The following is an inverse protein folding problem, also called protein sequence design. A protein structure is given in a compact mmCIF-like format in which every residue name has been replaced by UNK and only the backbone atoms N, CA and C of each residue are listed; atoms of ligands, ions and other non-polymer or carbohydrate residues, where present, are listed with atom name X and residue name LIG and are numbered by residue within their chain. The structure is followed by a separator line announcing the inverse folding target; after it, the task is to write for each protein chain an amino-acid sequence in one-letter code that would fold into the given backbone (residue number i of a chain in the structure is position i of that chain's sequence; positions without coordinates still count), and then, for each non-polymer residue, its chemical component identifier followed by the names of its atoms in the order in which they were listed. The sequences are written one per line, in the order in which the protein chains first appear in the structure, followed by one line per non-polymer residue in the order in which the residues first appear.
data_IF_307839111627
#
_entry.id   IF_307839111627
#
_cell.length_a   1.000
_cell.length_b   1.000
_cell.length_c   1.000
_cell.angle_alpha   90.00
_cell.angle_beta   90.00
_cell.angle_gamma   90.00
#
_symmetry.space_group_name_H-M   'P 1'
#
loop_
_entity.id
_entity.type
_entity.pdbx_description
1 polymer ?
#
# COMPACT_ATOMS: atom_id res chain seq x y z
N UNK A 1 -17.32 1.34 23.03
CA UNK A 1 -17.07 0.20 23.19
C UNK A 1 -15.80 -0.26 23.21
N UNK A 2 -14.76 -1.29 23.22
CA UNK A 2 -13.37 -1.71 23.72
C UNK A 2 -12.89 -3.03 22.84
N UNK A 3 -11.65 -2.80 22.26
CA UNK A 3 -11.21 -4.08 21.10
C UNK A 3 -11.60 -4.62 20.08
N UNK A 4 -11.79 -5.51 19.53
CA UNK A 4 -12.52 -5.78 18.43
C UNK A 4 -13.34 -5.13 17.89
N UNK A 5 -14.12 -4.49 18.75
CA UNK A 5 -15.56 -3.66 17.98
C UNK A 5 -15.06 -2.62 17.72
N UNK A 6 -14.31 -1.69 18.50
CA UNK A 6 -13.65 -0.40 17.59
C UNK A 6 -12.78 -0.74 16.53
N UNK A 7 -11.98 -1.90 16.32
CA UNK A 7 -11.46 -2.16 15.45
C UNK A 7 -12.13 -2.29 14.13
N UNK A 8 -12.91 -3.05 14.62
CA UNK A 8 -14.15 -3.50 13.31
C UNK A 8 -14.91 -2.10 12.80
N UNK A 9 -15.23 -1.44 13.74
CA UNK A 9 -15.80 0.32 13.27
C UNK A 9 -14.93 0.61 12.35
N UNK A 10 -13.46 0.91 12.92
CA UNK A 10 -12.60 1.57 12.02
C UNK A 10 -12.43 1.24 11.03
N UNK A 11 -12.48 0.01 10.94
CA UNK A 11 -12.27 -1.40 9.47
C UNK A 11 -13.94 -1.35 8.32
N UNK A 12 -14.95 -1.07 8.97
CA UNK A 12 -16.21 -1.19 8.56
C UNK A 12 -16.69 0.63 8.23
N UNK A 13 -15.93 1.15 8.49
CA UNK A 13 -16.20 2.88 8.51
C UNK A 13 -16.13 3.40 6.78
N UNK A 14 -17.32 3.51 6.18
CA UNK A 14 -17.25 4.29 4.57
C UNK A 14 -16.67 5.22 4.35
N UNK A 15 -15.74 5.93 5.21
CA UNK A 15 -14.82 6.95 5.13
C UNK A 15 -13.90 6.50 4.83
N UNK A 16 -13.26 5.28 5.40
CA UNK A 16 -11.94 4.86 5.25
C UNK A 16 -11.80 4.30 3.96
N UNK A 17 -12.96 4.60 2.82
CA UNK A 17 -12.59 3.32 1.56
C UNK A 17 -11.70 1.85 1.75
N UNK A 18 -12.07 1.38 3.29
CA UNK A 18 -11.37 0.14 3.46
C UNK A 18 -9.80 0.15 3.54
N UNK A 19 -9.51 1.27 3.45
CA UNK A 19 -7.62 1.41 3.73
C UNK A 19 -7.36 0.32 4.79
N UNK A 20 -8.30 -0.02 5.81
CA UNK A 20 -7.97 -0.35 7.01
C UNK A 20 -8.01 -1.89 7.20
N UNK A 21 -9.07 -2.30 5.91
CA UNK A 21 -9.36 -3.56 5.85
C UNK A 21 -7.90 -4.60 5.48
N UNK A 22 -7.20 -5.17 6.67
CA UNK A 22 -5.95 -5.28 6.98
C UNK A 22 -6.24 -6.79 7.37
N UNK A 23 -5.72 -8.17 7.33
CA UNK A 23 -5.89 -9.01 7.66
C UNK A 23 -5.15 -10.16 7.53
N UNK A 24 -4.63 -10.99 8.96
CA UNK A 24 -3.41 -12.22 8.37
C UNK A 24 -4.00 -12.89 7.77
N UNK A 25 -3.56 -13.83 6.97
CA UNK A 25 -3.05 -14.86 5.72
C UNK A 25 -2.55 -15.97 6.51
N UNK A 26 -3.24 -17.25 6.45
CA UNK A 26 -2.88 -18.25 6.86
C UNK A 26 -2.36 -19.48 6.28
N UNK A 27 -1.59 -18.99 5.06
CA UNK A 27 -0.73 -19.79 3.79
C UNK A 27 -0.53 -21.20 4.27
N UNK A 28 0.57 -20.94 5.30
CA UNK A 28 1.08 -22.00 5.68
C UNK A 28 -0.36 -23.28 6.20
N UNK A 29 -0.90 -23.07 6.98
CA UNK A 29 -1.76 -23.54 7.74
C UNK A 29 -3.13 -23.90 6.60
N UNK A 30 -3.75 -23.30 5.32
CA UNK A 30 -4.29 -23.47 4.59
C UNK A 30 -3.87 -24.58 3.45
N UNK A 31 -2.39 -24.87 3.19
CA UNK A 31 -1.68 -25.33 2.10
C UNK A 31 -1.52 -26.88 3.53
N UNK A 32 -1.44 -26.92 4.72
CA UNK A 32 -1.47 -27.97 5.46
C UNK A 32 -3.07 -28.42 5.36
N UNK A 33 -4.06 -27.93 5.12
CA UNK A 33 -4.94 -28.46 5.30
C UNK A 33 -5.44 -29.16 3.69
N UNK A 34 -5.03 -28.65 2.46
CA UNK A 34 -5.04 -29.42 1.61
C UNK A 34 -4.16 -30.54 1.53
N UNK A 35 -3.20 -30.66 1.94
CA UNK A 35 -2.17 -32.18 2.05
C UNK A 35 -2.71 -33.35 2.80
N UNK A 36 -3.99 -32.73 3.81
CA UNK A 36 -4.55 -33.59 4.69
C UNK A 36 -5.62 -33.98 3.58
N UNK A 37 -6.31 -32.91 3.43
CA UNK A 37 -7.52 -33.26 2.52
C UNK A 37 -7.35 -34.53 1.15
N UNK A 38 -5.92 -34.06 0.74
CA UNK A 38 -5.21 -35.18 -0.15
C UNK A 38 -5.50 -36.04 0.08
N UNK A 39 -4.24 -36.71 1.13
CA UNK A 39 -4.04 -37.56 1.54
C UNK A 39 -5.67 -38.58 2.12
N UNK A 40 -6.51 -37.79 2.43
CA UNK A 40 -7.79 -38.54 2.91
C UNK A 40 -8.54 -39.14 1.64
N UNK A 41 -8.49 -38.58 0.62
CA UNK A 41 -8.69 -38.57 -0.61
C UNK A 41 -8.07 -39.97 -1.33
N UNK A 42 -7.10 -39.91 -1.40
CA UNK A 42 -5.84 -41.18 -1.64
C UNK A 42 -5.85 -42.35 -0.99
N UNK A 43 -6.43 -42.08 0.57
CA UNK A 43 -6.43 -42.86 1.32
C UNK A 43 -7.87 -43.89 1.22
N UNK A 44 -8.84 -42.72 0.58
CA UNK A 44 -10.31 -43.19 0.14
C UNK A 44 -10.17 -44.27 -1.02
N UNK A 45 -9.41 -43.43 -1.95
CA UNK A 45 -9.34 -44.51 -3.42
C UNK A 45 -8.99 -45.60 -3.31
N UNK A 46 -7.45 -45.97 -2.29
CA UNK A 46 -6.98 -47.04 -1.97
C UNK A 46 -7.89 -47.95 -1.50
N UNK A 47 -8.53 -47.80 -0.33
CA UNK A 47 -9.78 -48.17 0.62
C UNK A 47 -10.52 -49.03 -0.40
N UNK A 48 -11.00 -47.97 -1.63
CA UNK A 48 -11.79 -48.28 -2.73
C UNK A 48 -11.54 -49.59 -3.57
N UNK A 49 -10.12 -49.28 -3.81
CA UNK A 49 -9.38 -49.94 -4.88
C UNK A 49 -9.75 -51.59 -4.56
N UNK A 50 -8.61 -51.78 -3.05
CA UNK A 50 -9.05 -52.71 -2.35
C UNK A 50 -10.25 -54.05 -2.39
N UNK A 51 -11.46 -53.06 -2.11
CA UNK A 51 -12.68 -53.46 -2.36
C UNK A 51 -13.32 -53.99 -3.79
N UNK A 52 -13.12 -53.63 -5.08
CA UNK A 52 -13.21 -53.92 -6.11
C UNK A 52 -12.07 -55.07 -6.52
N UNK A 53 -10.51 -55.00 -6.09
CA UNK A 53 -9.74 -56.04 -6.05
C UNK A 53 -10.25 -57.45 -5.22
N UNK A 54 -11.33 -57.31 -4.29
CA UNK A 54 -11.31 -58.44 -3.19
C UNK A 54 -12.66 -59.08 -4.24
N UNK A 55 -13.51 -58.05 -4.53
CA UNK A 55 -14.32 -58.53 -5.37
C UNK A 55 -14.45 -58.99 -7.22
N UNK A 56 -13.29 -59.09 -7.53
CA UNK A 56 -13.15 -59.88 -8.77
C UNK A 56 -13.56 -61.04 -9.43
N UNK A 57 -13.41 -61.81 -7.84
CA UNK A 57 -13.66 -63.50 -8.21
C UNK A 57 -15.24 -63.55 -7.86
N UNK A 58 -16.11 -62.74 -7.84
CA UNK A 58 -17.35 -62.87 -7.58
C UNK A 58 -18.64 -62.35 -9.01
N UNK A 59 -18.90 -63.17 -9.68
CA UNK A 59 -19.64 -63.29 -10.74
C UNK A 59 -20.89 -62.07 -10.44
N UNK A 60 -21.45 -61.91 -9.49
CA UNK A 60 -22.16 -61.00 -9.57
C UNK A 60 -21.85 -59.55 -9.26
N UNK A 61 -20.62 -59.40 -8.68
CA UNK A 61 -20.30 -58.17 -8.50
C UNK A 61 -19.10 -57.56 -9.42
N UNK A 62 -19.39 -58.53 -10.75
CA UNK A 62 -18.70 -58.24 -11.65
C UNK A 62 -19.01 -57.34 -12.58
N UNK A 63 -20.47 -57.36 -11.89
CA UNK A 63 -21.32 -55.72 -12.56
C UNK A 63 -21.20 -54.38 -12.57
N UNK A 64 -20.92 -54.49 -11.26
CA UNK A 64 -20.29 -53.60 -10.34
C UNK A 64 -19.81 -52.39 -11.14
N UNK A 65 -18.64 -52.70 -11.72
CA UNK A 65 -17.58 -52.14 -12.70
C UNK A 65 -18.14 -51.10 -13.50
N UNK A 66 -19.41 -51.56 -14.21
CA UNK A 66 -20.24 -51.50 -15.47
C UNK A 66 -21.43 -50.87 -15.20
N UNK A 67 -21.80 -50.97 -14.04
CA UNK A 67 -23.50 -50.47 -14.10
C UNK A 67 -23.35 -49.69 -12.56
N UNK A 68 -23.77 -48.85 -12.55
CA UNK A 68 -23.68 -47.89 -11.31
C UNK A 68 -24.66 -48.23 -10.73
N UNK A 69 -26.03 -48.61 -11.48
CA UNK A 69 -27.35 -49.24 -10.52
C UNK A 69 -27.26 -50.21 -9.91
N UNK A 70 -26.59 -51.13 -10.62
CA UNK A 70 -26.15 -53.16 -9.43
C UNK A 70 -25.30 -52.35 -9.04
N UNK A 71 -24.35 -51.37 -8.43
CA UNK A 71 -23.56 -50.64 -7.82
C UNK A 71 -23.77 -50.02 -6.05
N UNK A 72 -25.30 -49.22 -6.91
CA UNK A 72 -25.95 -49.05 -5.81
C UNK A 72 -26.80 -48.62 -5.06
N UNK A 73 -27.61 -50.25 -5.50
CA UNK A 73 -28.58 -50.96 -5.15
C UNK A 73 -28.52 -52.41 -4.65
N UNK A 74 -27.18 -52.48 -4.73
CA UNK A 74 -26.14 -53.64 -4.09
C UNK A 74 -26.42 -53.83 -2.54
N UNK A 75 -26.72 -54.89 -1.95
CA UNK A 75 -27.22 -55.67 -0.28
C UNK A 75 -25.44 -54.97 0.16
N UNK A 76 -24.97 -55.60 -0.75
CA UNK A 76 -23.26 -55.23 -0.06
C UNK A 76 -23.08 -53.52 -0.59
N UNK A 77 -23.51 -52.35 -0.12
CA UNK A 77 -23.18 -50.96 -0.66
C UNK A 77 -21.70 -50.34 -0.19
N UNK A 78 -20.44 -51.54 0.62
CA UNK A 78 -19.59 -50.60 0.79
C UNK A 78 -18.59 -50.23 -0.41
N UNK A 79 -18.63 -50.68 -1.59
CA UNK A 79 -18.33 -49.87 -2.57
C UNK A 79 -18.21 -48.31 -3.10
N UNK A 80 -20.17 -48.57 -2.64
CA UNK A 80 -20.97 -47.51 -3.06
C UNK A 80 -20.80 -46.30 -2.04
N UNK A 81 -20.67 -46.82 -1.36
CA UNK A 81 -20.44 -46.08 0.22
C UNK A 81 -18.84 -45.25 0.40
N UNK A 82 -18.30 -45.92 -0.22
CA UNK A 82 -16.49 -45.22 -0.34
C UNK A 82 -16.83 -43.97 -1.49
N UNK A 83 -17.44 -44.83 -2.68
CA UNK A 83 -17.50 -43.69 -3.75
C UNK A 83 -18.92 -42.37 -2.96
N UNK A 84 -19.39 -42.05 -2.23
CA UNK A 84 -20.06 -41.24 -1.82
C UNK A 84 -19.02 -40.38 -1.00
N UNK A 85 -18.88 -41.14 -0.14
CA UNK A 85 -17.57 -40.50 0.88
C UNK A 85 -16.34 -40.02 0.02
N UNK A 86 -15.91 -40.19 -1.06
CA UNK A 86 -15.22 -39.92 -1.74
C UNK A 86 -15.68 -38.77 -2.71
N UNK A 87 -17.31 -38.63 -3.02
CA UNK A 87 -17.50 -37.35 -3.61
C UNK A 87 -17.46 -36.18 -2.54
N UNK A 88 -17.83 -36.39 -1.06
CA UNK A 88 -17.94 -35.33 -0.34
C UNK A 88 -16.64 -34.64 -0.16
N UNK A 89 -16.03 -35.71 0.10
CA UNK A 89 -14.38 -35.19 0.30
C UNK A 89 -13.81 -34.43 -1.25
N UNK A 90 -13.81 -35.17 -2.35
CA UNK A 90 -13.52 -34.32 -3.49
C UNK A 90 -14.08 -32.82 -3.22
N UNK A 91 -15.28 -32.72 -2.94
CA UNK A 91 -16.14 -31.30 -2.90
C UNK A 91 -14.92 -30.44 -2.20
N UNK A 92 -15.23 -31.11 -1.27
CA UNK A 92 -14.12 -30.21 0.39
C UNK A 92 -12.86 -29.70 -0.34
N UNK A 93 -11.71 -30.50 -1.14
CA UNK A 93 -11.23 -30.38 -1.23
C UNK A 93 -10.64 -28.76 -2.54
N UNK A 94 -11.68 -29.22 -3.56
CA UNK A 94 -11.97 -28.32 -4.53
C UNK A 94 -12.21 -27.22 -4.03
N UNK A 95 -13.27 -26.94 -3.26
CA UNK A 95 -13.50 -25.49 -2.42
C UNK A 95 -12.04 -25.38 -1.44
N UNK A 96 -11.85 -26.03 -0.71
CA UNK A 96 -10.38 -25.69 -0.18
C UNK A 96 -9.42 -24.80 -1.66
N UNK A 97 -9.30 -25.65 -2.69
CA UNK A 97 -7.99 -25.45 -3.43
C UNK A 97 -8.72 -23.89 -3.91
N UNK A 98 -9.98 -23.51 -4.12
CA UNK A 98 -10.45 -22.32 -4.68
C UNK A 98 -10.29 -21.15 -3.91
N UNK A 99 -10.21 -21.23 -2.22
CA UNK A 99 -10.33 -20.88 -1.37
C UNK A 99 -8.66 -20.25 -0.83
N UNK A 100 -8.05 -21.34 -0.93
CA UNK A 100 -6.73 -21.48 -1.01
C UNK A 100 -5.76 -20.17 -2.28
N UNK A 101 -6.40 -20.33 -3.24
CA UNK A 101 -6.12 -19.53 -4.60
C UNK A 101 -6.67 -18.40 -4.30
N UNK A 102 -8.04 -17.92 -4.01
CA UNK A 102 -8.09 -16.32 -3.65
C UNK A 102 -7.97 -15.85 -2.79
N UNK A 103 -7.08 -16.80 -1.36
CA UNK A 103 -6.24 -15.63 -0.84
C UNK A 103 -5.22 -15.60 -1.00
N UNK A 104 -4.17 -16.18 -2.10
CA UNK A 104 -2.76 -16.33 -2.31
C UNK A 104 -3.13 -15.09 -3.31
N UNK A 105 -3.93 -14.71 -3.88
CA UNK A 105 -3.91 -13.69 -4.52
C UNK A 105 -4.37 -11.84 -4.27
N UNK A 106 -4.36 -12.16 -3.12
CA UNK A 106 -5.12 -10.79 -2.41
C UNK A 106 -3.26 -9.72 -2.33
N UNK A 107 -3.40 -8.64 -2.40
CA UNK A 107 -2.57 -7.70 -2.46
C UNK A 107 -2.16 -7.60 -0.96
N UNK A 108 -0.58 -7.60 -1.14
CA UNK A 108 0.42 -6.85 0.71
C UNK A 108 -0.34 -5.77 0.97
N UNK A 109 -0.36 -5.41 2.49
CA UNK A 109 -0.90 -4.17 2.30
C UNK A 109 -0.13 -2.86 2.59
N UNK A 110 -0.58 -1.68 2.19
CA UNK A 110 0.63 -0.55 2.12
C UNK A 110 1.24 -0.19 3.56
N UNK A 111 2.28 -0.19 3.39
CA UNK A 111 3.66 0.63 4.45
C UNK A 111 2.73 1.51 5.34
N UNK A 112 2.04 2.59 4.66
CA UNK A 112 1.62 3.57 5.14
C UNK A 112 0.41 3.46 6.34
N UNK A 113 -0.69 2.80 5.53
CA UNK A 113 -1.97 2.64 5.96
C UNK A 113 -1.28 1.47 7.26
N UNK A 114 -0.56 0.33 6.73
CA UNK A 114 -0.01 -0.57 7.84
C UNK A 114 0.47 0.44 9.34
N UNK A 115 1.49 1.25 9.12
CA UNK A 115 1.62 1.75 10.07
C UNK A 115 0.33 3.37 10.70
N UNK A 116 -0.44 3.76 10.09
CA UNK A 116 -1.47 4.25 10.43
C UNK A 116 -2.20 3.44 11.46
N UNK A 117 -2.60 2.41 11.01
CA UNK A 117 -3.73 1.65 11.99
C UNK A 117 -2.55 0.58 13.05
N UNK A 118 -1.20 0.68 13.23
CA UNK A 118 -0.39 0.10 14.17
C UNK A 118 -0.43 1.41 15.42
N UNK A 119 -0.41 2.99 15.13
CA UNK A 119 -0.34 3.97 15.75
C UNK A 119 -1.22 4.35 16.32
N UNK A 120 -3.10 3.96 15.65
CA UNK A 120 -4.30 3.83 16.02
C UNK A 120 -4.24 3.06 17.31
N UNK A 121 -3.53 1.70 16.98
CA UNK A 121 -3.71 0.39 18.45
C UNK A 121 -3.08 0.99 19.54
N UNK A 122 -2.23 1.09 19.28
CA UNK A 122 -1.63 1.96 20.50
C UNK A 122 -1.75 3.32 20.94
N UNK A 123 -2.21 4.13 20.59
CA UNK A 123 -3.09 5.54 20.91
C UNK A 123 -4.25 5.01 21.71
N UNK A 124 -3.85 5.64 23.38
CA UNK A 124 -5.17 5.63 24.33
C UNK A 124 -6.25 6.46 24.31
N UNK A 125 -6.27 6.88 23.57
CA UNK A 125 -7.80 7.77 23.10
C UNK A 125 -8.15 7.64 21.95
N UNK A 126 -7.99 6.61 21.06
CA UNK A 126 -7.92 6.80 19.60
C UNK A 126 -8.54 4.94 19.34
N UNK A 127 -7.90 4.00 20.38
CA UNK A 127 -8.53 2.55 20.13
C UNK A 127 -8.51 2.28 21.26
N UNK A 128 -7.14 2.36 22.14
CA UNK A 128 -6.42 1.35 23.20
C UNK A 128 -7.06 -0.29 22.84
N UNK A 129 -6.98 -0.24 21.88
CA UNK A 129 -7.26 -1.71 21.13
C UNK A 129 -5.91 -2.48 21.51
N UNK A 130 -5.14 -2.43 22.73
CA UNK A 130 -3.99 -3.26 22.72
C UNK A 130 -4.79 -5.03 22.98
N UNK A 131 -4.80 -5.92 21.92
CA UNK A 131 -5.03 -6.97 21.58
C UNK A 131 -4.20 -7.95 22.45
N UNK A 132 -4.91 -8.35 23.64
CA UNK A 132 -3.98 -8.95 24.85
C UNK A 132 -3.94 -10.56 24.38
N UNK A 133 -4.25 -11.07 23.60
CA UNK A 133 -4.66 -12.54 23.30
C UNK A 133 -3.30 -12.74 22.53
N UNK A 134 -3.26 -14.25 21.74
CA UNK A 134 -2.13 -14.78 21.27
C UNK A 134 -1.52 -13.95 19.71
N UNK A 135 -2.51 -13.13 19.34
CA UNK A 135 -2.57 -11.94 18.45
C UNK A 135 -2.50 -10.50 18.40
N UNK A 136 -2.05 -10.48 19.90
CA UNK A 136 -1.38 -9.45 20.17
C UNK A 136 -0.37 -8.75 19.38
N UNK A 137 0.18 -9.67 18.27
CA UNK A 137 1.54 -9.27 17.60
C UNK A 137 1.11 -9.26 16.20
N UNK A 138 -0.08 -9.38 15.80
CA UNK A 138 -0.24 -9.82 14.60
C UNK A 138 -0.22 -8.45 13.38
N UNK A 139 -0.41 -7.32 13.83
CA UNK A 139 0.13 -5.98 13.60
C UNK A 139 1.82 -5.60 13.92
N UNK A 140 2.58 -6.52 14.28
CA UNK A 140 3.57 -5.99 14.31
C UNK A 140 4.78 -5.93 13.37
N UNK A 141 5.82 -5.12 13.29
CA UNK A 141 6.84 -5.22 12.21
C UNK A 141 7.36 -6.20 12.24
N UNK A 142 7.78 -7.43 13.13
CA UNK A 142 8.47 -8.21 12.51
C UNK A 142 7.71 -9.62 12.30
N UNK A 143 6.22 -9.44 12.27
CA UNK A 143 5.66 -10.52 11.37
C UNK A 143 5.11 -10.01 10.34
N UNK A 144 5.43 -9.36 9.88
CA UNK A 144 4.44 -8.60 8.68
C UNK A 144 4.31 -9.65 7.26
N UNK A 145 4.93 -11.01 7.68
CA UNK A 145 5.05 -11.74 6.73
C UNK A 145 3.58 -12.18 6.59
N UNK A 146 2.42 -12.02 5.69
CA UNK A 146 1.10 -13.23 5.78
C UNK A 146 0.34 -12.25 6.38
N UNK A 147 0.12 -10.44 6.37
CA UNK A 147 -1.05 -9.89 6.06
C UNK A 147 -1.30 -9.53 4.53
N UNK A 148 -2.59 -9.20 4.55
CA UNK A 148 -3.31 -9.03 3.21
C UNK A 148 -4.01 -8.04 3.44
N UNK A 149 -4.43 -7.19 2.46
CA UNK A 149 -5.60 -5.96 2.28
C UNK A 149 -6.77 -6.42 1.21
N UNK A 150 -7.69 -6.20 1.72
CA UNK A 150 -9.09 -6.88 0.97
C UNK A 150 -9.13 -5.79 -0.18
N UNK A 151 -9.01 -4.68 -0.17
CA UNK A 151 -8.82 -3.22 -1.09
C UNK A 151 -7.90 -3.79 -2.23
N UNK A 152 -8.92 -4.23 -3.02
CA UNK A 152 -7.77 -4.12 -4.66
C UNK A 152 -7.02 -2.76 -5.33
N UNK A 153 -7.41 -1.87 -4.00
CA UNK A 153 -6.81 -0.14 -4.56
C UNK A 153 -5.59 -0.10 -3.62
N UNK A 154 -4.72 -0.99 -3.82
CA UNK A 154 -3.04 -0.90 -3.43
C UNK A 154 -2.31 -1.19 -4.60
N UNK A 155 -2.81 -0.15 -5.21
CA UNK A 155 -1.87 0.46 -6.49
C UNK A 155 -0.93 1.12 -5.79
N UNK A 156 0.38 0.29 -5.66
CA UNK A 156 1.32 1.27 -5.31
C UNK A 156 1.66 2.48 -5.85
N UNK A 157 1.83 3.59 -4.27
CA UNK A 157 1.80 4.83 -5.04
C UNK A 157 2.89 4.51 -6.38
N UNK A 158 2.23 4.90 -7.42
CA UNK A 158 3.29 5.25 -8.96
C UNK A 158 4.18 5.20 -9.10
N UNK A 159 4.75 4.21 -10.07
CA UNK A 159 6.15 4.43 -10.41
C UNK A 159 6.99 5.83 -10.31
N UNK A 160 5.72 6.56 -11.00
CA UNK A 160 5.89 7.80 -11.47
C UNK A 160 6.38 8.77 -9.81
N UNK A 161 5.20 8.61 -8.89
CA UNK A 161 5.27 8.79 -7.44
C UNK A 161 6.45 8.68 -6.84
N UNK A 162 6.82 7.49 -7.26
CA UNK A 162 8.42 7.33 -6.18
C UNK A 162 9.62 7.99 -7.13
N UNK A 163 9.24 7.97 -8.25
CA UNK A 163 10.28 8.75 -8.95
C UNK A 163 10.02 10.41 -8.95
N UNK A 164 9.10 10.67 -8.43
CA UNK A 164 8.37 11.95 -8.18
C UNK A 164 9.00 13.01 -6.96
N UNK A 165 8.59 11.41 -5.75
CA UNK A 165 8.96 12.17 -4.90
C UNK A 165 10.71 11.65 -3.87
N UNK A 166 11.14 10.16 -4.63
CA UNK A 166 12.58 10.42 -4.49
C UNK A 166 13.69 10.16 -5.11
N UNK A 167 13.27 10.70 -6.50
CA UNK A 167 14.37 10.97 -7.31
C UNK A 167 14.53 12.12 -8.20
N UNK A 168 13.39 13.01 -8.55
CA UNK A 168 13.24 14.02 -9.31
C UNK A 168 14.20 15.28 -7.72
N UNK A 169 14.03 14.35 -6.55
CA UNK A 169 14.65 16.30 -5.77
C UNK A 169 15.86 15.65 -6.03
N UNK A 170 16.42 14.66 -6.05
CA UNK A 170 18.13 14.19 -6.14
C UNK A 170 18.58 14.57 -7.19
N UNK A 171 17.81 14.71 -8.07
CA UNK A 171 18.26 14.83 -9.66
C UNK A 171 18.03 16.55 -10.28
N UNK A 172 17.05 16.99 -9.55
CA UNK A 172 16.99 18.27 -9.54
C UNK A 172 18.20 19.28 -8.92
N UNK A 173 18.88 18.61 -7.59
CA UNK A 173 19.79 18.98 -6.44
C UNK A 173 21.17 18.76 -7.43
N UNK A 174 21.43 17.70 -8.01
CA UNK A 174 22.26 17.33 -8.94
C UNK A 174 22.66 18.37 -10.47
N UNK A 175 21.26 18.09 -11.42
CA UNK A 175 21.63 19.13 -12.65
C UNK A 175 21.17 20.46 -12.59
N UNK A 176 20.56 20.70 -11.72
CA UNK A 176 20.22 22.54 -11.91
C UNK A 176 21.19 23.26 -10.28
N UNK A 177 21.24 22.20 -8.98
CA UNK A 177 21.56 23.23 -8.38
C UNK A 177 22.93 23.00 -8.13
N UNK A 178 23.41 21.96 -8.24
CA UNK A 178 24.80 21.83 -8.25
C UNK A 178 25.79 22.69 -9.78
N UNK A 179 25.45 22.49 -11.04
CA UNK A 179 25.87 23.49 -11.76
C UNK A 179 25.38 25.01 -11.62
N UNK A 180 24.14 25.38 -11.01
CA UNK A 180 23.73 26.53 -10.57
C UNK A 180 24.76 27.36 -9.42
N UNK A 181 25.27 26.40 -8.33
CA UNK A 181 26.19 26.85 -7.36
C UNK A 181 27.62 27.07 -8.25
N UNK A 182 27.99 26.01 -8.83
CA UNK A 182 29.17 26.27 -9.94
C UNK A 182 29.49 27.47 -10.28
N UNK A 183 28.20 28.19 -11.44
CA UNK A 183 27.90 29.10 -11.93
C UNK A 183 27.77 30.55 -11.47
N UNK A 184 26.68 30.48 -9.63
CA UNK A 184 26.46 31.45 -9.23
C UNK A 184 27.15 31.58 -8.18
N UNK A 185 27.96 30.92 -7.81
CA UNK A 185 29.06 30.73 -6.36
C UNK A 185 29.17 31.87 -5.39
N UNK A 186 29.03 33.21 -6.56
CA UNK A 186 29.85 34.41 -5.87
C UNK A 186 29.08 35.78 -5.19
N UNK A 187 27.27 35.30 -5.46
CA UNK A 187 26.44 36.49 -5.47
C UNK A 187 25.61 35.92 -4.10
N UNK A 188 25.41 34.76 -3.43
CA UNK A 188 24.67 34.46 -2.49
C UNK A 188 25.88 35.20 -1.26
N UNK A 189 25.82 36.47 -0.68
CA UNK A 189 26.33 36.28 0.75
C UNK A 189 25.18 35.95 1.16
N UNK A 190 25.31 34.83 2.78
CA UNK A 190 24.57 34.41 3.78
C UNK A 190 24.61 35.60 4.63
N UNK A 191 23.33 35.91 4.98
CA UNK A 191 23.19 37.55 6.25
C UNK A 191 23.93 36.79 7.69
N UNK A 192 25.33 37.11 7.49
CA UNK A 192 25.55 36.54 9.23
C UNK A 192 24.99 37.69 9.75
N UNK A 193 24.85 37.03 11.01
CA UNK A 193 23.96 37.53 12.31
C UNK A 193 22.57 37.24 12.61
N UNK A 194 22.11 36.32 13.20
CA UNK A 194 20.72 36.23 13.65
C UNK A 194 20.94 35.14 14.85
N UNK A 195 21.70 34.61 14.75
CA UNK A 195 21.52 32.69 15.63
C UNK A 195 22.91 33.20 17.15
N UNK A 196 23.38 33.91 17.50
CA UNK A 196 23.96 33.93 18.31
C UNK A 196 23.40 34.23 19.56
N UNK A 197 21.84 35.08 19.34
CA UNK A 197 20.77 35.79 20.41
C UNK A 197 20.14 34.77 21.23
N UNK A 198 20.26 33.59 20.62
CA UNK A 198 18.51 32.36 21.08
C UNK A 198 19.81 31.58 22.15
N UNK A 199 21.13 31.92 22.12
CA UNK A 199 21.71 30.64 23.35
C UNK A 199 22.21 30.87 24.31
N UNK A 200 22.28 32.67 24.58
CA UNK A 200 22.62 33.41 26.04
C UNK A 200 21.25 33.42 26.89
N UNK A 201 20.20 32.82 26.37
CA UNK A 201 19.04 33.26 27.62
C UNK A 201 18.59 31.64 28.38
N UNK A 202 19.50 30.34 27.80
CA UNK A 202 19.25 29.18 28.26
C UNK A 202 19.86 28.55 29.45
N UNK A 203 21.15 29.51 30.09
CA UNK A 203 22.27 29.26 30.60
C UNK A 203 22.74 29.93 31.73
N UNK A 204 21.92 30.63 32.16
CA UNK A 204 21.39 31.49 33.48
C UNK A 204 20.10 31.10 34.10
N UNK A 205 20.01 30.00 34.93
CA UNK A 205 19.01 30.05 35.97
C UNK A 205 18.85 28.59 36.48
N UNK A 206 19.45 27.43 37.33
CA UNK A 206 19.66 26.91 37.93
C UNK A 206 20.78 27.48 39.28
N UNK A 207 20.59 27.28 40.09
CA UNK A 207 21.13 26.98 41.39
C UNK A 207 20.98 28.14 42.51
N UNK A 208 20.18 27.40 44.04
CA UNK A 208 20.36 28.46 45.45
C UNK A 208 18.92 29.01 45.64
N UNK A 209 18.84 27.87 46.71
CA UNK A 209 17.90 28.31 48.03
C UNK A 209 18.93 28.32 49.10
N UNK A 210 18.55 29.09 50.14
CA UNK A 210 17.20 29.01 51.46
C UNK A 210 16.78 30.16 51.97
N UNK A 211 15.78 29.65 52.95
CA UNK A 211 15.72 30.87 54.18
C UNK A 211 14.46 31.64 54.43
N UNK A 212 13.51 31.84 54.67
CA UNK A 212 13.32 31.51 56.54
C UNK A 212 11.50 32.02 56.14
N UNK A 213 10.81 31.23 57.10
CA UNK A 213 10.03 31.79 58.42
C UNK A 213 8.55 32.42 57.07
N UNK A 214 7.13 31.76 57.93
CA UNK A 214 6.08 31.36 58.99
C UNK A 214 5.20 32.49 59.16
N UNK A 215 4.39 31.53 58.97
CA UNK A 215 2.89 32.49 59.84
C UNK A 215 2.14 33.61 58.96
N UNK A 216 1.07 33.32 58.38
CA UNK A 216 -0.37 33.83 59.48
C UNK A 216 -1.80 32.81 58.82
N UNK A 217 -2.33 32.25 59.82
CA UNK A 217 -3.62 31.92 59.38
C UNK A 217 -5.01 33.08 59.35
N UNK A 218 -6.09 32.94 58.14
CA UNK A 218 -7.62 32.40 59.07
C UNK A 218 -8.19 33.44 58.38
N UNK A 219 -9.89 32.45 58.17
CA UNK A 219 -10.87 33.31 58.46
C UNK A 219 -11.31 33.28 56.58
N UNK A 220 -11.95 32.30 56.71
CA UNK A 220 -13.55 31.94 56.55
C UNK A 220 -14.78 32.98 56.06
N UNK A 221 -15.44 32.20 55.05
CA UNK A 221 -16.76 32.05 54.60
C UNK A 221 -17.20 33.65 54.31
N UNK A 222 -18.08 33.52 52.98
CA UNK A 222 -19.09 34.29 52.75
C UNK A 222 -19.91 33.78 51.61
N UNK A 223 -21.25 32.84 51.04
CA UNK A 223 -21.99 32.38 50.40
C UNK A 223 -22.72 33.41 49.63
N UNK A 224 -22.48 33.35 47.99
CA UNK A 224 -23.62 33.64 47.51
C UNK A 224 -22.93 33.83 45.66
N UNK A 225 -23.52 32.37 45.13
CA UNK A 225 -24.62 32.80 44.10
C UNK A 225 -24.93 33.05 42.84
N UNK A 226 -24.34 32.90 41.99
CA UNK A 226 -24.86 32.95 40.65
C UNK A 226 -24.18 33.17 39.67
N UNK A 227 -24.82 32.01 38.43
CA UNK A 227 -24.22 31.83 36.89
C UNK A 227 -23.24 31.16 36.46
N UNK A 228 -23.40 30.68 35.62
CA UNK A 228 -22.30 29.98 34.33
C UNK A 228 -21.14 29.87 33.87
N UNK A 229 -20.41 28.93 33.94
CA UNK A 229 -19.52 28.68 33.26
C UNK A 229 -19.86 27.15 32.33
N UNK A 230 -19.64 27.80 31.18
CA UNK A 230 -19.85 26.53 30.32
C UNK A 230 -18.74 24.99 30.29
N UNK A 231 -18.72 24.23 30.30
CA UNK A 231 -18.29 22.89 29.77
C UNK A 231 -17.72 22.75 28.28
N UNK A 232 -16.06 23.19 28.04
CA UNK A 232 -15.08 23.24 27.15
C UNK A 232 -14.54 22.29 27.29
N UNK A 233 -14.63 20.65 26.95
CA UNK A 233 -13.34 20.41 26.60
C UNK A 233 -13.94 19.25 25.82
N UNK A 234 -14.69 18.99 24.75
CA UNK A 234 -15.37 18.37 23.54
C UNK A 234 -14.77 18.25 22.34
N UNK A 235 -14.09 19.53 21.86
CA UNK A 235 -13.94 19.84 20.78
C UNK A 235 -12.94 19.64 19.99
N UNK A 236 -11.42 18.99 20.78
CA UNK A 236 -10.12 18.87 20.35
C UNK A 236 -9.95 17.40 19.82
N UNK A 237 -11.32 16.50 20.25
CA UNK A 237 -11.26 14.87 19.26
C UNK A 237 -11.52 14.93 18.48
N UNK A 238 -12.70 15.49 17.97
CA UNK A 238 -13.20 15.80 16.88
C UNK A 238 -12.81 16.11 15.68
N UNK A 239 -11.39 17.05 16.01
CA UNK A 239 -11.02 17.60 14.76
C UNK A 239 -9.88 17.17 14.60
N UNK A 240 -8.95 15.80 15.67
CA UNK A 240 -8.32 15.48 14.73
C UNK A 240 -8.61 13.92 14.55
N UNK A 241 -9.90 13.17 14.82
CA UNK A 241 -10.26 12.53 13.48
C UNK A 241 -10.57 12.62 12.48
N UNK A 242 -10.67 13.96 12.04
CA UNK A 242 -11.16 14.42 11.12
C UNK A 242 -9.94 14.46 10.40
N UNK A 243 -8.91 14.88 10.92
CA UNK A 243 -7.17 15.20 10.34
C UNK A 243 -6.77 13.99 9.65
N UNK A 244 -6.93 12.86 10.33
CA UNK A 244 -6.61 11.56 9.73
C UNK A 244 -7.01 10.95 9.07
N UNK A 245 -8.19 11.21 8.73
CA UNK A 245 -9.35 10.77 7.66
C UNK A 245 -9.26 11.62 6.14
N UNK A 246 -8.27 13.02 6.32
CA UNK A 246 -8.38 13.79 5.11
C UNK A 246 -7.15 13.27 4.07
N UNK A 247 -6.28 12.52 4.89
CA UNK A 247 -4.75 12.47 3.80
C UNK A 247 -4.52 10.98 2.84
N UNK A 248 -4.90 10.93 1.86
CA UNK A 248 -4.29 10.25 0.58
C UNK A 248 -4.38 10.68 -0.20
N UNK A 249 -6.19 10.68 -0.70
CA UNK A 249 -6.57 10.17 -1.94
C UNK A 249 -6.99 11.58 -2.68
N UNK A 250 -6.54 12.94 -2.23
CA UNK A 250 -6.73 13.75 -3.07
C UNK A 250 -4.85 14.00 -3.38
N UNK A 251 -4.48 13.41 -2.09
CA UNK A 251 -2.65 14.02 -2.48
C UNK A 251 -2.06 13.16 -3.77
N UNK A 252 -2.22 11.95 -3.58
CA UNK A 252 -2.15 11.08 -5.06
C UNK A 252 -2.59 11.72 -6.18
N UNK A 253 -4.14 11.97 -6.16
CA UNK A 253 -4.45 12.53 -7.75
C UNK A 253 -3.16 13.67 -8.06
N UNK A 254 -3.44 14.84 -7.08
CA UNK A 254 -2.87 15.98 -7.43
C UNK A 254 -1.62 15.92 -7.41
N UNK A 255 -0.32 14.95 -7.65
CA UNK A 255 1.00 14.19 -7.85
C UNK A 255 0.71 13.84 -9.08
N UNK A 256 -0.59 13.09 -9.06
CA UNK A 256 -0.25 12.39 -10.39
C UNK A 256 -1.01 13.23 -11.58
N UNK A 257 -1.82 14.05 -11.43
CA UNK A 257 -2.40 15.16 -12.36
C UNK A 257 -0.95 16.52 -12.15
N UNK A 258 -0.22 16.89 -11.56
CA UNK A 258 1.53 17.71 -11.55
C UNK A 258 2.25 16.86 -12.45
N UNK A 259 2.03 15.45 -11.89
CA UNK A 259 3.07 14.64 -13.19
C UNK A 259 3.21 14.57 -14.25
N UNK A 260 1.81 14.14 -14.47
CA UNK A 260 1.28 14.12 -16.03
C UNK A 260 1.34 15.59 -16.90
N UNK A 261 0.91 16.47 -16.24
CA UNK A 261 0.56 18.60 -16.55
C UNK A 261 2.75 18.21 -16.71
N UNK A 262 3.65 18.25 -15.56
CA UNK A 262 4.72 18.34 -15.65
C UNK A 262 5.42 17.27 -17.26
N UNK A 263 5.07 15.86 -17.08
CA UNK A 263 5.50 15.92 -18.18
C UNK A 263 4.90 15.86 -19.70
N UNK A 264 4.14 16.76 -20.01
CA UNK A 264 3.60 17.25 -21.12
C UNK A 264 4.17 18.23 -21.89
N UNK A 265 4.81 19.03 -20.47
CA UNK A 265 5.73 19.99 -20.96
C UNK A 265 7.27 19.83 -21.11
N UNK A 266 7.27 18.86 -21.17
CA UNK A 266 8.93 18.11 -21.53
C UNK A 266 8.93 18.47 -23.19
N UNK A 267 7.76 17.99 -23.64
CA UNK A 267 7.92 18.00 -25.19
C UNK A 267 7.99 19.49 -25.88
N UNK A 268 7.65 20.17 -25.07
CA UNK A 268 7.35 21.69 -25.51
C UNK A 268 8.45 22.25 -25.43
N UNK A 269 8.94 22.44 -24.11
CA UNK A 269 10.69 22.59 -24.03
C UNK A 269 11.19 21.84 -24.62
N UNK A 270 12.03 21.01 -24.92
CA UNK A 270 12.87 20.53 -26.31
C UNK A 270 12.54 21.10 -27.34
N UNK A 271 11.33 21.46 -27.86
CA UNK A 271 11.06 22.54 -28.73
C UNK A 271 12.02 24.00 -29.11
N UNK A 272 11.49 24.39 -28.04
CA UNK A 272 12.31 25.85 -27.13
C UNK A 272 13.88 25.33 -27.67
N UNK A 273 14.25 24.73 -26.14
CA UNK A 273 16.13 23.98 -26.77
C UNK A 273 16.61 24.17 -27.57
N UNK A 274 15.75 23.59 -28.42
CA UNK A 274 16.20 23.28 -29.70
C UNK A 274 16.17 24.21 -31.03
N UNK A 275 15.35 25.39 -30.47
CA UNK A 275 15.66 26.82 -31.60
C UNK A 275 16.69 27.55 -31.03
N UNK A 276 17.03 27.71 -30.09
CA UNK A 276 18.76 28.17 -29.87
C UNK A 276 19.96 27.47 -30.29
N UNK A 277 19.89 26.08 -29.99
CA UNK A 277 21.46 25.55 -30.59
C UNK A 277 21.44 25.55 -32.05
N UNK A 278 22.44 26.18 -32.81
CA UNK A 278 22.81 26.65 -33.64
C UNK A 278 23.33 24.89 -34.68
N UNK A 279 24.14 24.35 -33.60
CA UNK A 279 25.15 23.13 -33.88
C UNK A 279 24.22 21.54 -34.20
N UNK A 280 23.96 21.49 -35.96
CA UNK A 280 23.60 20.13 -36.16
C UNK A 280 23.88 18.99 -34.88
N UNK A 281 25.05 18.63 -35.11
CA UNK A 281 25.13 17.62 -33.86
C UNK A 281 24.59 17.63 -32.11
N UNK A 282 24.58 18.78 -32.13
CA UNK A 282 24.17 19.26 -30.68
C UNK A 282 22.72 19.11 -30.71
N UNK A 283 22.08 19.42 -32.15
CA UNK A 283 20.28 19.54 -32.36
C UNK A 283 20.10 18.10 -32.05
N UNK A 284 21.09 16.90 -32.63
CA UNK A 284 20.62 15.49 -33.10
C UNK A 284 20.84 15.14 -31.52
N UNK A 285 21.73 15.04 -30.47
CA UNK A 285 21.78 14.87 -29.30
C UNK A 285 21.04 14.68 -28.64
N UNK A 286 20.51 16.31 -28.47
CA UNK A 286 19.67 17.21 -27.54
C UNK A 286 17.87 16.19 -27.95
N UNK A 287 17.73 15.74 -29.68
CA UNK A 287 16.62 15.00 -29.66
C UNK A 287 16.69 13.57 -29.10
N UNK A 288 17.27 13.02 -29.03
CA UNK A 288 17.94 11.73 -28.59
C UNK A 288 17.75 11.93 -27.11
N UNK A 289 18.26 12.84 -26.54
CA UNK A 289 18.02 13.01 -24.77
C UNK A 289 16.50 12.99 -24.31
N UNK A 290 15.95 13.98 -25.01
CA UNK A 290 14.57 14.62 -24.62
C UNK A 290 13.59 13.08 -24.87
N UNK A 291 13.82 12.72 -26.03
CA UNK A 291 13.23 11.21 -26.60
C UNK A 291 13.33 10.18 -25.92
N UNK A 292 14.51 9.78 -25.25
CA UNK A 292 14.40 9.24 -24.34
C UNK A 292 14.02 9.37 -22.77
N UNK A 293 13.90 11.10 -22.19
CA UNK A 293 13.42 11.20 -21.57
C UNK A 293 11.68 11.28 -21.13
N UNK A 294 11.47 11.82 -22.57
CA UNK A 294 10.01 11.55 -22.79
C UNK A 294 9.57 10.27 -22.46
N UNK A 295 9.86 9.05 -23.37
CA UNK A 295 9.57 8.04 -23.21
C UNK A 295 9.53 7.44 -21.79
N UNK A 296 10.81 7.57 -20.76
CA UNK A 296 10.63 7.16 -19.71
C UNK A 296 9.75 7.25 -18.85
N UNK A 297 8.87 8.85 -18.73
CA UNK A 297 8.15 9.90 -18.08
C UNK A 297 6.74 9.54 -18.51
N UNK A 298 6.48 8.88 -20.14
CA UNK A 298 5.66 8.58 -20.45
C UNK A 298 5.23 6.51 -20.14
N UNK A 299 6.02 6.11 -20.11
CA UNK A 299 6.05 4.69 -19.47
C UNK A 299 6.16 4.61 -18.03
N UNK A 300 6.29 5.62 -16.97
CA UNK A 300 6.01 5.81 -15.53
C UNK A 300 4.48 6.16 -15.35
N UNK A 301 4.14 7.22 -15.95
CA UNK A 301 2.49 7.79 -16.20
C UNK A 301 1.49 6.92 -16.38
N UNK A 302 1.67 6.14 -17.83
CA UNK A 302 0.64 5.30 -18.44
C UNK A 302 0.74 3.66 -18.28
N UNK A 303 -0.19 3.35 -18.23
CA UNK A 303 -0.34 1.88 -17.96
C UNK A 303 -0.33 1.16 -19.06
N UNK A 304 -0.19 2.19 -20.31
CA UNK A 304 -0.47 1.75 -21.96
C UNK A 304 0.31 0.27 -22.10
N UNK A 305 0.03 -0.23 -23.28
CA UNK A 305 0.55 -1.41 -23.27
C UNK A 305 1.75 -0.84 -24.09
N UNK A 306 3.12 -1.82 -24.31
CA UNK A 306 4.62 -1.39 -24.54
C UNK A 306 4.07 -1.05 -26.05
N UNK A 307 3.42 -1.31 -27.23
CA UNK A 307 3.07 -0.66 -28.40
C UNK A 307 2.65 0.32 -28.28
N UNK A 308 1.86 0.83 -27.14
CA UNK A 308 1.43 2.13 -27.38
C UNK A 308 2.24 3.15 -26.65
N UNK A 309 3.02 2.91 -25.89
CA UNK A 309 4.23 3.81 -25.57
C UNK A 309 5.50 4.10 -26.63
N UNK A 310 5.51 3.37 -27.62
CA UNK A 310 6.51 3.08 -28.86
C UNK A 310 5.48 3.79 -29.35
N UNK A 311 4.61 3.72 -29.78
CA UNK A 311 3.90 4.78 -31.43
C UNK A 311 3.74 5.93 -30.56
N UNK A 312 3.68 6.93 -29.38
CA UNK A 312 3.41 7.83 -28.80
C UNK A 312 4.91 8.37 -28.62
N UNK A 313 5.89 7.88 -28.24
CA UNK A 313 7.64 7.96 -28.52
C UNK A 313 8.04 8.01 -29.84
N UNK A 314 7.92 7.34 -31.16
CA UNK A 314 8.31 7.64 -32.62
C UNK A 314 7.24 8.75 -32.90
N UNK A 315 6.23 8.78 -32.70
CA UNK A 315 5.47 10.25 -33.18
C UNK A 315 6.42 11.50 -32.74
N UNK A 316 6.36 11.25 -31.24
CA UNK A 316 7.30 12.47 -30.81
C UNK A 316 8.07 12.60 -31.34
N UNK A 317 9.16 11.51 -31.01
CA UNK A 317 10.63 11.81 -32.53
C UNK A 317 10.33 12.31 -33.74
N UNK A 318 9.63 11.71 -34.26
CA UNK A 318 9.49 12.53 -35.92
C UNK A 318 9.18 13.80 -36.12
N UNK A 319 7.80 14.31 -35.01
CA UNK A 319 8.12 15.81 -34.36
C UNK A 319 9.25 16.69 -34.74
N UNK A 320 10.23 15.89 -33.66
CA UNK A 320 11.32 16.96 -33.41
C UNK A 320 12.29 16.92 -34.24
N UNK A 321 12.20 15.56 -35.23
CA UNK A 321 13.46 15.71 -36.50
C UNK A 321 12.83 16.75 -37.74
N UNK A 322 11.52 16.58 -37.93
CA UNK A 322 10.93 17.34 -38.64
C UNK A 322 11.47 18.92 -38.85
N UNK A 323 10.66 19.18 -37.25
CA UNK A 323 11.58 20.70 -36.61
C UNK A 323 13.30 20.68 -37.18
N UNK A 324 13.79 19.91 -36.73
CA UNK A 324 15.33 20.29 -37.12
C UNK A 324 15.45 20.61 -38.30
N UNK A 325 14.23 19.35 -39.39
CA UNK A 325 14.78 19.46 -40.92
C UNK A 325 14.89 20.99 -41.85
N UNK A 326 13.15 21.30 -40.93
CA UNK A 326 12.82 22.83 -41.32
C UNK A 326 13.62 23.75 -41.17
N UNK A 327 14.21 24.05 -39.55
CA UNK A 327 15.56 25.04 -39.50
C UNK A 327 16.71 25.00 -39.70
N UNK A 328 17.01 24.07 -40.60
CA UNK A 328 18.11 24.02 -41.02
C UNK A 328 18.20 24.52 -42.12
N UNK A 329 17.01 24.60 -43.20
CA UNK A 329 17.38 25.40 -44.64
C UNK A 329 17.25 26.55 -44.19
N UNK A 330 16.75 27.09 -43.35
CA UNK A 330 16.76 28.58 -43.09
C UNK A 330 18.07 29.28 -42.55
N UNK A 331 18.85 28.37 -42.17
CA UNK A 331 20.61 28.85 -42.13
C UNK A 331 21.38 28.60 -43.21
N UNK A 332 20.72 28.10 -44.65
CA UNK A 332 21.73 27.83 -45.67
C UNK A 332 21.65 29.23 -46.77
#
# INVERSE_FOLDING_TARGET
MEGYANLADLMGNDHTDGHFLIFQKFEALSAQNLLYLQAELINLQESLGFLVSRDVGDPEKSMFTRDWEALSSADDNSQWQKWLEIRRKLKEYYKAIAQHRMMTGLPAPNSCDLKTLQQWLERPGLGNCALVGADSDVYENHKQTGLVTLTARGREADAMTRLLVNKLPELYHWAIVQPAHRLCGWWIKKPVGFLDRAKSEVTVMEEGQPKDSQDTESGSTTVAESTSASSESNNDADIESDIFLYRDSHIYRIATILGTLLSSLIPIAAIIVLSFVKNMTARLGIVSAFTAVFSVSLSLVTEGKRVEIFAATAAFASVQVVFIGSTNWNQG
#
